data_IF_097919634731
#
_entry.id   IF_097919634731
#
_cell.length_a   1.000
_cell.length_b   1.000
_cell.length_c   1.000
_cell.angle_alpha   90.00
_cell.angle_beta   90.00
_cell.angle_gamma   90.00
#
_symmetry.space_group_name_H-M   'P 1'
#
loop_
_entity.id
_entity.type
_entity.pdbx_description
1 polymer ?
#
# COMPACT_ATOMS: atom_id res chain seq x y z
N UNK A 1 -19.78 -47.98 16.74
CA UNK A 1 -20.33 -46.29 16.49
C UNK A 1 -18.93 -46.19 15.96
N UNK A 2 -18.74 -46.29 14.38
CA UNK A 2 -18.01 -45.27 13.70
C UNK A 2 -17.75 -44.11 13.27
N UNK A 3 -16.88 -43.60 13.95
CA UNK A 3 -16.74 -41.91 13.61
C UNK A 3 -16.11 -41.57 12.27
N UNK A 4 -17.44 -41.51 11.55
CA UNK A 4 -16.76 -40.82 10.14
C UNK A 4 -16.17 -39.60 10.32
N UNK A 5 -14.89 -38.97 10.56
CA UNK A 5 -14.06 -37.92 10.09
C UNK A 5 -14.37 -37.54 8.49
N UNK A 6 -14.84 -36.53 8.30
CA UNK A 6 -14.75 -36.01 7.26
C UNK A 6 -13.26 -35.37 6.41
N UNK A 7 -12.91 -36.61 5.84
CA UNK A 7 -11.65 -35.98 4.89
C UNK A 7 -11.74 -34.65 4.26
N UNK A 8 -11.13 -33.43 4.81
CA UNK A 8 -11.32 -32.14 3.82
C UNK A 8 -10.47 -32.59 2.52
N UNK A 9 -11.35 -32.46 1.40
CA UNK A 9 -10.89 -33.00 -0.14
C UNK A 9 -9.91 -31.51 -0.32
N UNK A 10 -8.91 -31.81 -1.38
CA UNK A 10 -8.41 -30.99 -2.32
C UNK A 10 -8.80 -29.73 -2.03
N UNK A 11 -8.48 -28.46 -1.86
CA UNK A 11 -8.98 -27.20 -2.15
C UNK A 11 -8.71 -26.62 -3.43
N UNK A 12 -10.14 -26.72 -4.31
CA UNK A 12 -10.59 -26.26 -5.21
C UNK A 12 -9.43 -25.06 -5.93
N UNK A 13 -8.98 -24.94 -7.06
CA UNK A 13 -8.24 -24.10 -7.55
C UNK A 13 -8.85 -22.46 -7.20
N UNK A 14 -10.06 -22.48 -7.71
CA UNK A 14 -10.54 -21.63 -7.49
C UNK A 14 -11.30 -21.22 -6.03
N UNK A 15 -11.43 -21.94 -5.10
CA UNK A 15 -11.37 -21.87 -3.24
C UNK A 15 -10.01 -21.44 -2.73
N UNK A 16 -8.81 -21.50 -3.60
CA UNK A 16 -7.52 -21.25 -3.36
C UNK A 16 -7.39 -19.98 -3.76
N UNK A 17 -7.62 -19.64 -5.45
CA UNK A 17 -7.95 -18.23 -5.59
C UNK A 17 -8.40 -17.18 -4.94
N UNK A 18 -9.90 -17.92 -4.30
CA UNK A 18 -10.41 -16.63 -3.83
C UNK A 18 -10.10 -16.61 -2.38
N UNK A 19 -9.25 -17.76 -1.47
CA UNK A 19 -8.66 -17.44 -0.57
C UNK A 19 -7.18 -16.35 -0.13
N UNK A 20 -6.78 -16.65 -1.66
CA UNK A 20 -5.62 -15.25 -2.00
C UNK A 20 -6.72 -14.25 -1.74
N UNK A 21 -6.80 -13.67 -3.25
CA UNK A 21 -7.91 -12.60 -3.69
C UNK A 21 -8.66 -11.65 -1.61
N UNK A 22 -9.28 -12.95 -0.45
CA UNK A 22 -9.48 -12.68 0.35
C UNK A 22 -7.81 -12.30 1.54
N UNK A 23 -7.33 -12.98 1.73
CA UNK A 23 -5.76 -12.74 2.56
C UNK A 23 -5.35 -11.30 1.46
N UNK A 24 -5.64 -11.26 0.13
CA UNK A 24 -4.65 -9.55 -0.36
C UNK A 24 -5.81 -9.10 -0.20
N UNK A 25 -7.29 -8.72 0.72
CA UNK A 25 -7.84 -7.54 0.86
C UNK A 25 -7.94 -7.41 2.49
N UNK A 26 -7.33 -8.55 2.80
CA UNK A 26 -7.89 -8.01 4.36
C UNK A 26 -6.48 -7.19 4.87
N UNK A 27 -6.13 -6.29 6.24
CA UNK A 27 -4.88 -5.62 6.69
C UNK A 27 -4.34 -6.49 7.39
N UNK A 28 -3.19 -6.61 7.58
CA UNK A 28 -2.48 -7.61 8.52
C UNK A 28 -2.10 -6.81 9.91
N UNK A 29 -2.53 -5.64 10.10
CA UNK A 29 -2.58 -5.09 11.50
C UNK A 29 -2.69 -3.94 11.08
N UNK A 30 -3.00 -2.71 12.28
CA UNK A 30 -2.35 -1.50 12.02
C UNK A 30 -1.69 -0.83 11.31
N UNK A 31 -2.14 0.14 10.76
CA UNK A 31 -1.05 1.13 9.98
C UNK A 31 0.71 1.72 10.94
N UNK A 32 1.17 1.10 10.53
CA UNK A 32 2.48 2.48 11.04
C UNK A 32 2.47 3.74 10.82
N UNK A 33 2.99 3.75 12.15
CA UNK A 33 3.04 5.55 12.26
C UNK A 33 3.45 6.01 10.56
N UNK A 34 3.20 6.84 10.47
CA UNK A 34 3.82 7.50 8.54
C UNK A 34 4.03 8.73 9.08
N UNK A 35 5.20 9.07 9.17
CA UNK A 35 5.85 10.82 9.76
C UNK A 35 6.36 11.01 8.12
N UNK A 36 6.09 12.38 8.05
CA UNK A 36 6.52 13.23 6.67
C UNK A 36 7.51 14.12 7.03
N UNK A 37 9.16 13.65 6.34
CA UNK A 37 9.87 14.71 7.27
C UNK A 37 10.25 15.63 5.96
N UNK A 38 10.70 16.72 6.10
CA UNK A 38 11.01 17.45 5.06
C UNK A 38 12.92 17.84 5.26
N UNK A 39 13.67 17.39 6.14
CA UNK A 39 14.70 16.54 6.22
C UNK A 39 15.16 15.51 7.52
N UNK A 40 16.70 15.00 7.35
CA UNK A 40 16.78 13.73 8.30
C UNK A 40 15.83 13.03 8.16
N UNK A 41 15.08 12.40 6.97
CA UNK A 41 14.54 11.27 7.28
C UNK A 41 15.05 9.92 7.52
N UNK A 42 16.38 9.86 7.30
CA UNK A 42 17.00 8.44 7.70
C UNK A 42 17.28 8.50 9.27
N UNK A 43 17.78 9.85 9.91
CA UNK A 43 18.13 10.26 10.79
C UNK A 43 16.37 9.13 12.04
N UNK A 44 15.56 9.82 11.89
CA UNK A 44 14.33 9.71 12.22
C UNK A 44 13.70 8.05 11.74
N UNK A 45 14.43 7.82 10.30
CA UNK A 45 13.78 5.40 10.04
C UNK A 45 14.52 4.97 11.96
N UNK A 46 15.69 5.52 11.63
CA UNK A 46 16.57 4.90 12.91
C UNK A 46 16.42 4.78 14.27
N UNK A 47 15.66 6.01 14.27
CA UNK A 47 15.42 6.30 16.18
C UNK A 47 13.91 5.62 16.13
N UNK A 48 13.13 5.23 14.91
CA UNK A 48 11.75 4.94 15.27
C UNK A 48 11.90 4.18 13.48
N UNK A 49 12.20 2.63 14.14
CA UNK A 49 12.62 1.70 13.16
C UNK A 49 10.86 1.19 12.57
N UNK A 50 10.17 1.03 13.45
CA UNK A 50 8.49 0.68 13.10
C UNK A 50 7.84 1.63 12.42
N UNK A 51 8.26 2.82 11.86
CA UNK A 51 7.69 3.98 11.18
C UNK A 51 8.28 4.00 10.49
N UNK A 52 6.95 4.37 9.07
CA UNK A 52 7.60 4.88 7.79
C UNK A 52 7.51 6.01 7.41
N UNK A 53 8.89 6.35 6.56
CA UNK A 53 9.38 8.10 6.91
C UNK A 53 9.14 8.37 5.06
N UNK A 54 8.70 8.98 4.87
CA UNK A 54 8.34 10.06 3.40
C UNK A 54 9.26 11.09 4.22
N UNK A 55 10.55 11.25 3.45
CA UNK A 55 11.44 12.22 3.00
C UNK A 55 11.93 12.86 1.76
N UNK A 56 11.00 14.08 2.00
CA UNK A 56 10.70 14.69 1.01
C UNK A 56 11.33 15.30 0.44
N UNK A 57 12.79 15.89 1.18
CA UNK A 57 14.69 16.40 0.43
C UNK A 57 15.23 15.02 -0.10
N UNK A 58 15.35 13.83 0.51
CA UNK A 58 15.92 12.80 -0.17
C UNK A 58 14.76 12.03 -0.97
N UNK A 59 13.64 12.45 -1.94
CA UNK A 59 12.79 11.83 -2.79
C UNK A 59 12.53 10.24 -2.56
N UNK A 60 12.49 10.00 -1.09
CA UNK A 60 12.85 8.65 -0.52
C UNK A 60 11.78 7.89 0.22
N UNK A 61 11.09 6.62 0.28
CA UNK A 61 10.43 6.16 1.92
C UNK A 61 11.46 5.04 2.41
N UNK A 62 11.27 4.97 3.77
CA UNK A 62 12.01 4.51 4.63
C UNK A 62 11.28 4.08 6.14
N UNK A 63 11.83 2.86 6.28
CA UNK A 63 11.21 2.06 7.42
C UNK A 63 13.05 1.58 7.84
N UNK A 64 13.36 1.78 9.26
CA UNK A 64 14.62 1.19 9.65
C UNK A 64 15.30 1.44 8.62
N UNK A 65 16.00 0.24 8.20
CA UNK A 65 17.48 0.58 7.51
C UNK A 65 16.73 0.46 5.98
N UNK A 66 15.60 0.11 5.67
CA UNK A 66 14.96 -0.43 4.21
C UNK A 66 14.95 1.04 3.75
N UNK A 67 15.09 1.16 2.06
CA UNK A 67 14.81 2.66 1.52
C UNK A 67 14.45 2.23 0.27
N UNK A 68 13.41 3.14 -0.19
CA UNK A 68 12.74 3.07 -1.45
C UNK A 68 12.72 4.40 -2.03
N UNK A 69 13.71 4.19 -2.84
CA UNK A 69 13.96 5.56 -4.20
C UNK A 69 12.35 5.95 -4.60
N UNK A 70 11.94 7.37 -4.93
CA UNK A 70 10.82 7.51 -5.79
C UNK A 70 11.48 8.24 -6.56
N UNK A 71 10.90 7.67 -8.00
CA UNK A 71 11.40 8.10 -9.40
C UNK A 71 9.82 8.29 -10.21
N UNK A 72 10.66 9.39 -11.25
CA UNK A 72 9.54 10.42 -12.03
C UNK A 72 8.51 11.03 -11.59
N UNK A 73 7.38 11.18 -11.95
CA UNK A 73 6.62 11.86 -11.38
C UNK A 73 4.81 11.35 -11.11
N UNK A 74 4.58 10.65 -11.57
CA UNK A 74 3.18 9.62 -11.83
C UNK A 74 3.31 8.77 -10.01
N UNK A 75 4.60 8.36 -10.57
CA UNK A 75 4.40 7.24 -9.25
C UNK A 75 4.82 8.00 -7.55
N UNK A 76 5.33 8.93 -7.68
CA UNK A 76 6.10 9.71 -6.08
C UNK A 76 4.21 10.49 -6.08
N UNK A 77 3.85 10.72 -6.59
CA UNK A 77 2.37 11.74 -6.55
C UNK A 77 1.46 11.00 -6.14
N UNK A 78 1.26 9.88 -6.67
CA UNK A 78 0.44 9.06 -6.02
C UNK A 78 0.76 8.16 -4.54
N UNK A 79 2.38 7.84 -4.27
CA UNK A 79 2.77 7.60 -2.95
C UNK A 79 2.40 8.29 -1.87
N UNK A 80 2.71 9.82 -2.32
CA UNK A 80 2.77 10.74 -1.61
C UNK A 80 1.69 10.92 -0.71
N UNK A 81 0.59 11.03 -2.06
CA UNK A 81 -0.83 11.22 -1.21
C UNK A 81 -1.31 9.87 -0.88
N UNK A 82 -1.11 8.55 -1.05
CA UNK A 82 -0.73 7.57 -0.50
C UNK A 82 -0.73 7.91 1.57
N UNK A 83 0.52 8.25 1.12
CA UNK A 83 0.83 8.47 2.71
C UNK A 83 -0.05 9.82 3.66
N UNK A 84 -0.11 10.47 3.20
CA UNK A 84 -0.89 11.59 3.30
C UNK A 84 -2.16 11.73 3.50
N UNK A 85 -2.82 11.24 2.48
CA UNK A 85 -4.16 11.24 2.26
C UNK A 85 -4.88 9.67 2.93
N UNK A 86 -4.28 8.37 2.20
CA UNK A 86 -5.08 7.16 2.44
C UNK A 86 -4.36 6.69 3.80
N UNK A 87 -3.81 7.33 4.62
CA UNK A 87 -2.63 7.08 5.74
C UNK A 87 -4.53 7.62 6.61
N UNK A 88 -4.87 8.33 6.57
CA UNK A 88 -6.31 8.99 7.55
C UNK A 88 -7.69 8.30 7.15
N UNK A 89 -7.72 7.71 5.90
CA UNK A 89 -9.21 7.47 5.69
C UNK A 89 -8.79 6.12 4.16
N UNK A 90 -10.31 6.42 3.22
CA UNK A 90 -10.34 5.61 2.55
C UNK A 90 -10.56 6.93 1.21
N UNK A 91 -9.85 7.09 0.05
CA UNK A 91 -10.35 7.85 -0.90
C UNK A 91 -10.74 7.00 -2.24
N UNK A 92 -11.66 7.47 -3.19
CA UNK A 92 -12.28 6.72 -4.80
C UNK A 92 -10.64 7.06 -5.13
N UNK A 93 -11.33 5.85 -6.54
CA UNK A 93 -10.45 5.78 -7.64
C UNK A 93 -10.54 7.18 -8.60
N UNK A 94 -11.92 8.03 -8.64
CA UNK A 94 -11.67 9.06 -9.20
C UNK A 94 -10.26 10.06 -8.68
N UNK A 95 -10.74 10.13 -7.22
CA UNK A 95 -9.86 11.20 -5.96
C UNK A 95 -8.22 10.95 -6.75
N UNK A 96 -7.95 9.71 -6.93
CA UNK A 96 -6.50 9.28 -6.97
C UNK A 96 -6.55 9.67 -8.56
N UNK A 97 -6.74 9.93 -9.66
CA UNK A 97 -6.95 10.24 -11.18
C UNK A 97 -6.99 11.44 -11.08
N UNK A 98 -7.79 12.53 -10.03
CA UNK A 98 -7.93 13.43 -9.73
C UNK A 98 -6.39 14.08 -9.82
N UNK A 99 -5.56 13.86 -8.56
CA UNK A 99 -4.48 14.07 -7.90
C UNK A 99 -3.55 13.19 -8.93
N UNK A 100 -3.18 12.29 -9.69
CA UNK A 100 -2.12 11.89 -10.42
C UNK A 100 -2.21 12.49 -11.63
N UNK A 101 -3.18 13.16 -12.44
CA UNK A 101 -3.00 13.82 -13.31
C UNK A 101 -3.66 15.67 -13.72
N UNK A 102 -3.50 15.65 -12.49
CA UNK A 102 -3.77 16.90 -11.91
C UNK A 102 -3.23 18.42 -13.36
N UNK A 103 -2.26 17.73 -13.21
CA UNK A 103 -1.60 19.13 -14.35
C UNK A 103 -1.50 18.32 -15.89
N UNK A 104 -1.91 17.28 -16.09
CA UNK A 104 -2.27 16.70 -17.74
C UNK A 104 -3.49 17.31 -18.08
N UNK A 105 -3.11 17.37 -19.40
CA UNK A 105 -4.12 17.90 -20.29
C UNK A 105 -4.97 16.71 -21.04
N UNK A 106 -3.89 15.49 -21.06
CA UNK A 106 -5.25 14.41 -21.12
C UNK A 106 -5.27 13.24 -20.17
N UNK A 107 -6.08 12.75 -18.88
CA UNK A 107 -6.10 12.05 -17.90
C UNK A 107 -5.89 10.82 -19.12
N UNK A 108 -5.12 9.47 -18.39
CA UNK A 108 -5.52 8.06 -18.97
C UNK A 108 -6.09 7.45 -17.50
N UNK A 109 -7.30 7.31 -17.26
CA UNK A 109 -8.31 7.04 -16.28
C UNK A 109 -7.80 5.40 -16.46
N UNK A 110 -7.61 4.52 -18.02
CA UNK A 110 -7.54 3.03 -18.27
C UNK A 110 -5.84 2.87 -17.25
N UNK A 111 -4.91 3.78 -17.05
CA UNK A 111 -3.90 3.77 -16.41
C UNK A 111 -3.96 3.67 -15.21
N UNK A 112 -4.59 3.99 -14.26
CA UNK A 112 -4.91 4.04 -13.03
C UNK A 112 -4.37 2.60 -12.26
N UNK A 113 -5.14 1.53 -12.94
CA UNK A 113 -4.77 0.23 -11.56
C UNK A 113 -3.61 -0.03 -12.44
N UNK A 114 -2.93 0.06 -13.40
CA UNK A 114 -1.35 -0.33 -13.51
C UNK A 114 -0.37 1.11 -12.30
N UNK A 115 -1.14 2.31 -12.37
CA UNK A 115 -0.44 3.03 -11.35
C UNK A 115 -0.37 2.55 -10.15
N UNK A 116 -1.86 2.02 -9.68
CA UNK A 116 -1.90 1.09 -7.92
C UNK A 116 -0.73 0.24 -8.03
N UNK A 117 -0.73 -0.68 -8.95
CA UNK A 117 -0.02 -1.60 -8.69
C UNK A 117 1.36 -1.81 -8.59
N UNK A 118 2.26 -0.43 -9.22
CA UNK A 118 3.35 -0.15 -8.88
C UNK A 118 3.56 0.63 -7.71
N UNK A 119 2.71 1.26 -7.19
CA UNK A 119 2.69 2.00 -6.20
C UNK A 119 2.38 1.23 -5.42
N UNK A 120 1.33 0.27 -5.17
CA UNK A 120 1.49 -0.88 -3.97
C UNK A 120 2.73 -2.18 -4.00
N UNK A 121 3.34 -2.05 -5.00
CA UNK A 121 4.98 -2.86 -5.48
C UNK A 121 6.14 -2.08 -4.60
N UNK A 122 6.21 -0.61 -4.86
CA UNK A 122 7.19 -0.21 -4.28
C UNK A 122 6.76 0.31 -3.04
N UNK A 123 5.66 -0.09 -2.09
CA UNK A 123 5.50 -0.04 -0.73
C UNK A 123 5.49 -0.98 -0.16
N UNK A 124 5.47 -2.26 -0.82
CA UNK A 124 5.94 -3.83 0.04
C UNK A 124 6.75 -3.22 0.87
N UNK A 125 8.30 -2.92 0.50
CA UNK A 125 9.68 -3.28 0.94
C UNK A 125 9.48 -2.53 2.90
N UNK A 126 8.69 -1.66 2.43
CA UNK A 126 8.56 -0.85 3.64
C UNK A 126 7.26 -1.47 4.54
N UNK A 127 6.05 -2.57 4.09
CA UNK A 127 5.34 -3.53 5.16
C UNK A 127 4.06 -2.35 4.61
N UNK A 128 3.58 -1.98 3.75
CA UNK A 128 2.46 -1.24 3.46
C UNK A 128 1.94 -1.63 1.60
N UNK A 129 0.82 -1.41 1.56
CA UNK A 129 0.49 -1.65 0.14
C UNK A 129 -0.90 -0.84 -0.28
N UNK A 130 -1.27 -0.51 -1.27
CA UNK A 130 -2.53 0.05 -1.32
C UNK A 130 -3.64 -1.05 -2.50
N UNK A 131 -4.38 -1.34 -1.58
CA UNK A 131 -5.72 -1.76 -2.17
C UNK A 131 -6.64 -1.26 -2.53
N UNK A 132 -8.09 -2.11 -3.68
CA UNK A 132 -8.81 -1.45 -4.02
C UNK A 132 -10.22 -2.77 -3.67
N UNK A 133 -10.77 -1.63 -2.68
CA UNK A 133 -12.65 -2.41 -2.24
C UNK A 133 -13.58 -2.15 -3.53
N UNK A 134 -14.35 -3.09 -3.09
CA UNK A 134 -15.65 -3.08 -3.95
C UNK A 134 -16.47 -1.49 -3.94
N UNK A 135 -16.62 -1.44 -4.96
CA UNK A 135 -17.37 0.26 -5.21
C UNK A 135 -16.10 1.66 -5.49
N UNK A 136 -14.99 0.88 -5.98
CA UNK A 136 -13.91 1.97 -6.45
C UNK A 136 -13.10 2.54 -5.43
N UNK A 137 -13.42 2.39 -3.97
CA UNK A 137 -12.70 2.63 -3.27
C UNK A 137 -11.72 2.47 -2.90
N UNK A 138 -10.44 3.09 -2.42
CA UNK A 138 -8.90 2.75 -2.20
C UNK A 138 -8.58 3.05 -0.88
N UNK A 139 -7.66 2.10 -0.29
CA UNK A 139 -7.31 2.22 0.84
C UNK A 139 -5.64 1.71 1.23
N UNK A 140 -5.07 2.62 1.90
CA UNK A 140 -3.40 2.33 2.55
C UNK A 140 -3.89 0.96 3.24
N UNK A 141 -2.69 0.21 3.55
CA UNK A 141 -3.12 -0.54 4.64
C UNK A 141 -1.59 -1.48 4.85
N UNK A 142 -1.21 -2.22 5.96
CA UNK A 142 -0.32 -2.76 6.65
C UNK A 142 -0.65 -3.86 5.74
N UNK A 143 0.96 -4.28 5.10
CA UNK A 143 1.14 -5.46 4.40
C UNK A 143 1.76 -6.86 5.59
N UNK A 144 1.98 -6.21 6.65
CA UNK A 144 2.93 -6.98 7.50
C UNK A 144 2.24 -6.45 8.75
N UNK A 145 2.27 -7.30 9.61
CA UNK A 145 2.16 -7.43 11.49
C UNK A 145 3.11 -5.99 11.88
N UNK A 146 3.21 -5.08 11.82
CA UNK A 146 3.70 -4.52 12.80
C UNK A 146 4.26 -5.32 14.40
N UNK A 147 5.25 -5.31 14.67
CA UNK A 147 5.70 -6.00 15.48
C UNK A 147 5.92 -5.02 16.93
N UNK A 148 4.74 -5.28 17.31
CA UNK A 148 4.41 -4.52 18.90
C UNK A 148 5.22 -4.79 19.33
#
# INVERSE_FOLDING_TARGET
>A
MQSTTPLRGPISAEARARRREIALETPRGPLPAIIVADRGGWEIALDRPDAVVLDLHADCIRRGTTRVHLTGRILPTLIRFALTRLAEGDATRADLIAVVWADRRQPDPEAIGSVLSRASAALRPVGLRIISLWGGTVRLVASQRSLS
#
